data_IF_559688437948
#
_entry.id   IF_559688437948
#
_cell.length_a   1.000
_cell.length_b   1.000
_cell.length_c   1.000
_cell.angle_alpha   90.00
_cell.angle_beta   90.00
_cell.angle_gamma   90.00
#
_symmetry.space_group_name_H-M   'P 1'
#
loop_
_entity.id
_entity.type
_entity.pdbx_description
1 polymer ?
#
# COMPACT_ATOMS: atom_id res chain seq x y z
N UNK A 1 -10.15 1.12 6.48
CA UNK A 1 -10.95 1.26 5.15
C UNK A 1 -12.00 2.10 4.94
N UNK A 2 -12.07 3.23 4.69
CA UNK A 2 -13.06 4.26 5.57
C UNK A 2 -12.62 5.57 4.74
N UNK A 3 -13.54 5.76 3.33
CA UNK A 3 -13.94 6.90 2.84
C UNK A 3 -14.63 6.52 1.02
N UNK A 4 -15.70 6.48 1.07
CA UNK A 4 -16.39 5.95 0.10
C UNK A 4 -15.86 5.67 -1.27
N UNK A 5 -14.85 7.16 -1.64
CA UNK A 5 -14.45 6.57 -2.99
C UNK A 5 -12.88 7.69 -2.85
N UNK A 6 -12.19 6.90 -2.14
CA UNK A 6 -10.54 7.35 -2.30
C UNK A 6 -9.68 7.26 -3.09
N UNK A 7 -9.78 7.94 -3.99
CA UNK A 7 -8.98 7.74 -5.92
C UNK A 7 -7.83 7.29 -5.62
N UNK A 8 -7.20 7.76 -4.53
CA UNK A 8 -5.20 7.68 -4.03
C UNK A 8 -5.34 7.46 -2.42
N UNK A 9 -4.02 6.40 -1.96
CA UNK A 9 -3.16 6.08 -0.99
C UNK A 9 -1.90 6.95 -0.83
N UNK A 10 -2.24 7.23 0.42
CA UNK A 10 -0.63 7.68 0.62
C UNK A 10 0.23 6.60 1.63
N UNK A 11 1.28 7.18 1.80
CA UNK A 11 2.58 6.81 2.72
C UNK A 11 1.76 6.94 4.26
N UNK A 12 1.29 5.17 4.99
CA UNK A 12 0.82 4.81 6.10
C UNK A 12 -1.17 4.27 5.86
N UNK A 13 -1.58 4.48 4.19
CA UNK A 13 -2.92 4.18 4.14
C UNK A 13 -2.86 2.86 4.09
N UNK A 14 -4.16 1.67 4.65
CA UNK A 14 -4.50 0.27 4.36
C UNK A 14 -4.82 0.79 3.40
N UNK A 15 -4.62 -0.53 2.61
CA UNK A 15 -5.55 -1.32 0.93
C UNK A 15 -5.41 -2.79 0.96
N UNK A 16 -6.18 -3.40 0.25
CA UNK A 16 -6.45 -4.26 -0.17
C UNK A 16 -5.81 -4.66 -1.58
N UNK A 17 -4.80 -5.79 -1.55
CA UNK A 17 -4.07 -5.55 -2.62
C UNK A 17 -4.24 -7.37 -3.34
N UNK A 18 -4.30 -7.77 -4.17
CA UNK A 18 -4.40 -9.33 -4.52
C UNK A 18 -2.86 -10.04 -4.95
N UNK A 19 -2.30 -10.65 -4.88
CA UNK A 19 -0.94 -11.02 -5.00
C UNK A 19 -0.70 -11.49 -6.58
N UNK A 20 -0.02 -10.84 -6.54
CA UNK A 20 0.86 -11.14 -8.61
C UNK A 20 1.21 -12.76 -8.86
N UNK A 21 2.45 -12.23 -7.29
CA UNK A 21 3.62 -12.99 -8.31
C UNK A 21 4.08 -13.70 -6.61
N UNK A 22 4.70 -15.00 -6.19
CA UNK A 22 4.97 -15.42 -5.21
C UNK A 22 6.37 -16.30 -5.46
N UNK A 23 7.10 -16.22 -3.90
CA UNK A 23 8.17 -16.99 -4.39
C UNK A 23 7.55 -18.55 -3.76
N UNK A 24 8.41 -19.61 -4.44
CA UNK A 24 8.55 -21.26 -3.89
C UNK A 24 8.55 -21.20 -3.07
N UNK A 25 7.92 -21.85 -2.21
CA UNK A 25 8.55 -22.05 -0.39
C UNK A 25 7.77 -20.97 0.00
N UNK A 26 7.05 -20.31 -0.32
CA UNK A 26 5.97 -19.22 0.94
C UNK A 26 4.84 -19.89 1.00
N UNK A 27 4.68 -19.29 2.29
CA UNK A 27 2.95 -20.03 2.44
C UNK A 27 1.85 -18.87 1.91
N UNK A 28 2.15 -17.72 0.60
CA UNK A 28 1.68 -17.43 0.03
C UNK A 28 1.41 -17.79 -0.94
N UNK A 29 -0.05 -17.52 -1.52
CA UNK A 29 -0.93 -18.16 -2.77
C UNK A 29 -0.95 -16.94 -3.56
N UNK A 30 -0.65 -17.23 -5.03
CA UNK A 30 -0.83 -16.61 -5.94
C UNK A 30 -2.32 -16.41 -5.99
N UNK A 31 -2.71 -14.40 -6.57
CA UNK A 31 -4.47 -14.40 -6.33
C UNK A 31 -4.65 -14.27 -5.27
N UNK A 32 -4.46 -14.83 -4.06
CA UNK A 32 -4.79 -14.37 -2.74
C UNK A 32 -5.14 -13.00 -1.99
N UNK A 33 -6.28 -12.40 -1.65
CA UNK A 33 -6.43 -11.17 -1.22
C UNK A 33 -6.18 -11.04 0.08
N UNK A 34 -4.92 -9.71 0.62
CA UNK A 34 -4.56 -9.34 1.53
C UNK A 34 -4.87 -7.87 1.89
N UNK A 35 -4.87 -8.19 3.09
CA UNK A 35 -4.67 -6.43 3.26
C UNK A 35 -2.90 -5.96 3.51
N UNK A 36 -2.86 -4.90 2.89
CA UNK A 36 -1.27 -3.71 3.67
C UNK A 36 -1.22 -2.70 3.68
N UNK A 37 -0.14 -2.35 4.09
CA UNK A 37 0.08 -0.66 4.05
C UNK A 37 1.26 -0.30 3.66
N UNK A 38 0.78 1.14 2.76
CA UNK A 38 2.08 1.49 2.00
C UNK A 38 3.00 2.03 2.50
N UNK A 39 4.27 1.81 2.22
CA UNK A 39 5.35 2.34 3.37
C UNK A 39 6.16 3.35 2.90
N UNK A 40 6.76 3.23 1.37
CA UNK A 40 6.98 4.43 0.31
C UNK A 40 6.02 4.49 -0.86
N UNK A 41 6.36 5.59 -1.38
CA UNK A 41 5.87 6.49 -2.95
C UNK A 41 6.98 7.41 -3.50
N UNK A 42 6.60 7.11 -4.25
CA UNK A 42 8.03 8.02 -5.40
C UNK A 42 7.59 9.15 -5.50
N UNK A 43 5.87 9.45 -5.23
CA UNK A 43 5.93 10.65 -5.26
C UNK A 43 5.81 11.19 -3.62
N UNK A 44 6.22 13.17 -3.88
CA UNK A 44 7.06 13.26 -2.71
C UNK A 44 5.79 13.48 -1.50
N UNK A 45 6.62 13.51 -0.36
CA UNK A 45 5.73 13.29 0.80
C UNK A 45 6.03 14.51 1.30
N UNK A 46 4.72 15.50 1.71
CA UNK A 46 5.06 16.77 2.21
C UNK A 46 4.73 16.70 4.25
N UNK A 47 5.93 17.24 4.54
CA UNK A 47 5.63 16.80 6.39
C UNK A 47 5.07 18.08 6.65
N UNK A 48 4.34 18.03 7.89
CA UNK A 48 4.13 18.94 8.47
C UNK A 48 5.01 20.60 9.00
N UNK A 49 6.02 19.55 9.35
CA UNK A 49 7.24 20.35 9.27
C UNK A 49 7.81 21.23 8.09
N UNK A 50 6.89 21.27 6.74
CA UNK A 50 7.51 21.90 5.12
C UNK A 50 8.79 21.23 4.96
N UNK A 51 9.00 19.82 5.21
CA UNK A 51 9.98 19.08 4.57
C UNK A 51 9.40 18.07 3.58
N UNK A 52 9.72 18.37 2.28
CA UNK A 52 9.28 17.00 1.28
C UNK A 52 10.20 15.94 0.88
N UNK A 53 9.89 14.45 1.04
CA UNK A 53 11.10 13.53 0.82
C UNK A 53 9.97 12.61 -0.61
#
# INVERSE_FOLDING_TARGET
>A
IGASNRRYAHIGDIIVVVIKETVLNTPLERSKVIIAIIVRTRKELKRDNGMII
#
